data_IF_140708881130
#
_entry.id   IF_140708881130
#
_cell.length_a   1.000
_cell.length_b   1.000
_cell.length_c   1.000
_cell.angle_alpha   90.00
_cell.angle_beta   90.00
_cell.angle_gamma   90.00
#
_symmetry.space_group_name_H-M   'P 1'
#
loop_
_entity.id
_entity.type
_entity.pdbx_description
1 polymer ?
#
# COMPACT_ATOMS: atom_id res chain seq x y z
N UNK A 1 7.77 -13.56 -2.05
CA UNK A 1 6.49 -11.92 -2.47
C UNK A 1 6.30 -10.78 -1.91
N UNK A 2 7.02 -10.46 -0.36
CA UNK A 2 6.81 -9.19 0.63
C UNK A 2 8.24 -8.55 0.25
N UNK A 3 9.47 -9.73 -0.03
CA UNK A 3 10.65 -9.20 -0.08
C UNK A 3 10.74 -8.64 -1.96
N UNK A 4 10.21 -8.98 -2.57
CA UNK A 4 10.24 -8.32 -4.15
C UNK A 4 9.19 -6.93 -4.19
N UNK A 5 8.01 -7.31 -3.35
CA UNK A 5 7.13 -6.36 -3.38
C UNK A 5 8.17 -5.45 -2.58
N UNK A 6 8.90 -4.87 -1.57
CA UNK A 6 9.51 -4.00 -0.78
C UNK A 6 10.35 -2.89 -1.97
N UNK A 7 11.43 -4.37 -2.61
CA UNK A 7 12.20 -3.58 -3.76
C UNK A 7 11.26 -2.55 -4.80
N UNK A 8 10.26 -3.63 -5.12
CA UNK A 8 9.92 -3.03 -6.57
C UNK A 8 9.16 -1.60 -5.87
N UNK A 9 8.54 -1.47 -4.56
CA UNK A 9 8.04 -0.17 -4.12
C UNK A 9 9.20 0.67 -3.74
N UNK A 10 10.42 0.33 -3.81
CA UNK A 10 11.87 1.30 -3.17
C UNK A 10 12.13 1.90 -4.66
N UNK A 11 11.91 1.06 -5.60
CA UNK A 11 12.70 1.33 -7.12
C UNK A 11 11.10 2.67 -7.45
N UNK A 12 9.90 2.17 -7.42
CA UNK A 12 8.75 2.85 -7.62
C UNK A 12 9.12 4.40 -7.00
N UNK A 13 9.09 4.51 -5.73
CA UNK A 13 9.56 5.77 -4.85
C UNK A 13 10.64 6.34 -5.45
N UNK A 14 11.73 5.87 -5.95
CA UNK A 14 12.75 6.46 -6.53
C UNK A 14 12.86 6.95 -7.53
N UNK A 15 11.83 6.60 -8.54
CA UNK A 15 11.50 6.85 -9.88
C UNK A 15 10.04 7.48 -9.50
N UNK A 16 9.53 7.97 -8.92
CA UNK A 16 8.17 9.20 -9.11
C UNK A 16 9.16 10.05 -8.04
N UNK A 17 10.01 10.45 -7.40
CA UNK A 17 10.82 11.27 -6.69
C UNK A 17 11.88 12.09 -7.50
N UNK A 18 12.40 11.29 -8.72
CA UNK A 18 13.37 11.81 -9.77
C UNK A 18 12.09 12.51 -10.57
N UNK A 19 11.13 11.67 -11.21
CA UNK A 19 10.01 12.58 -11.71
C UNK A 19 9.53 14.24 -11.52
N UNK A 20 9.85 14.37 -9.80
CA UNK A 20 9.44 15.42 -9.55
C UNK A 20 10.23 16.11 -9.25
N UNK A 21 11.41 16.05 -9.88
CA UNK A 21 12.85 16.51 -9.69
C UNK A 21 13.40 17.24 -8.33
N UNK A 22 13.42 16.26 -7.34
CA UNK A 22 13.44 16.35 -6.17
C UNK A 22 15.16 16.09 -6.22
N UNK A 23 15.71 16.69 -4.89
CA UNK A 23 17.36 16.55 -4.89
C UNK A 23 17.61 15.14 -4.27
N UNK A 24 18.97 14.73 -4.87
CA UNK A 24 19.86 13.07 -4.95
C UNK A 24 19.31 13.06 -3.33
N UNK A 25 19.73 13.42 -2.13
CA UNK A 25 19.07 13.07 -1.07
C UNK A 25 17.96 12.90 -0.33
N UNK A 26 16.78 13.81 -1.16
CA UNK A 26 15.62 13.19 -1.36
C UNK A 26 15.23 11.98 -2.05
N UNK A 27 15.42 11.77 -3.10
CA UNK A 27 15.21 10.53 -3.55
C UNK A 27 15.89 9.63 -2.84
N UNK A 28 17.11 9.62 -2.31
CA UNK A 28 17.32 8.27 -1.86
C UNK A 28 16.67 8.26 -0.23
N UNK A 29 16.28 9.32 0.05
CA UNK A 29 15.40 9.01 1.38
C UNK A 29 14.02 8.42 0.96
N UNK A 30 13.51 8.68 -0.28
CA UNK A 30 12.18 8.32 -0.66
C UNK A 30 12.53 6.81 -0.92
N UNK A 31 13.34 5.89 -1.57
CA UNK A 31 13.78 4.75 -1.80
C UNK A 31 13.93 4.34 -0.19
N UNK A 32 14.66 4.50 0.65
CA UNK A 32 14.49 4.17 2.03
C UNK A 32 13.01 3.88 2.96
N UNK A 33 12.32 4.87 2.11
CA UNK A 33 10.98 4.90 3.32
C UNK A 33 10.66 3.48 2.28
N UNK A 34 10.47 3.51 0.49
CA UNK A 34 9.94 2.26 0.38
C UNK A 34 10.64 0.98 0.58
N UNK A 35 12.00 0.72 0.83
CA UNK A 35 12.30 -0.56 1.67
C UNK A 35 12.05 -0.91 3.21
N UNK A 36 11.64 0.73 4.08
CA UNK A 36 11.03 0.35 5.48
C UNK A 36 9.59 0.07 5.53
N UNK A 37 9.12 0.37 4.77
CA UNK A 37 7.70 0.75 4.49
C UNK A 37 6.76 -0.60 5.67
N UNK A 38 7.00 -1.83 5.11
CA UNK A 38 6.38 -3.34 5.44
C UNK A 38 7.64 -3.57 6.55
N UNK A 39 8.13 -3.25 7.00
CA UNK A 39 9.07 -3.91 8.01
C UNK A 39 7.97 -4.53 8.98
N UNK A 40 7.03 -3.87 9.47
CA UNK A 40 5.70 -4.44 10.25
C UNK A 40 5.31 -5.62 10.18
N UNK A 41 5.66 -6.11 8.73
CA UNK A 41 4.42 -7.30 7.93
C UNK A 41 5.36 -8.80 8.25
N UNK A 42 6.54 -8.44 8.56
CA UNK A 42 7.65 -9.62 9.14
C UNK A 42 7.38 -10.19 10.40
N UNK A 43 6.95 -9.16 10.99
CA UNK A 43 6.67 -9.66 12.49
C UNK A 43 5.14 -9.29 12.91
N UNK A 44 4.29 -8.97 12.26
CA UNK A 44 3.11 -9.16 11.92
C UNK A 44 2.55 -10.63 11.98
N UNK A 45 3.87 -11.34 10.24
CA UNK A 45 3.05 -12.75 10.04
C UNK A 45 4.02 -13.52 11.32
N UNK A 46 5.04 -13.37 11.71
CA UNK A 46 5.24 -14.09 13.17
C UNK A 46 4.55 -14.24 14.19
N UNK A 47 4.37 -12.74 14.65
CA UNK A 47 3.44 -13.19 15.92
C UNK A 47 1.91 -13.82 15.42
N UNK A 48 0.85 -13.76 14.47
CA UNK A 48 0.01 -13.90 14.24
C UNK A 48 -0.45 -14.55 12.83
N UNK A 49 0.65 -15.09 12.17
CA UNK A 49 0.20 -16.15 11.14
C UNK A 49 -0.69 -15.54 9.86
N UNK A 50 -0.54 -14.42 9.57
CA UNK A 50 -1.16 -13.63 8.88
C UNK A 50 -1.01 -12.27 8.74
N UNK A 51 -1.37 -11.90 7.39
CA UNK A 51 -1.48 -9.99 6.65
C UNK A 51 -2.59 -9.31 6.72
N UNK A 52 -3.47 -10.03 7.59
CA UNK A 52 -4.56 -9.23 7.70
C UNK A 52 -4.75 -8.20 8.79
N UNK A 53 -4.60 -7.45 8.82
CA UNK A 53 -4.30 -6.17 9.41
C UNK A 53 -5.80 -5.86 10.63
N UNK A 54 -7.16 -6.64 10.12
CA UNK A 54 -8.67 -6.71 10.31
C UNK A 54 -8.30 -7.58 11.24
N UNK A 55 -7.56 -8.89 11.24
CA UNK A 55 -7.17 -9.95 12.21
C UNK A 55 -6.25 -10.06 13.37
N UNK A 56 -5.63 -8.91 12.99
CA UNK A 56 -3.94 -8.83 14.13
C UNK A 56 -4.06 -7.48 14.35
N UNK A 57 -3.05 -6.94 13.76
CA UNK A 57 -2.41 -5.62 14.31
C UNK A 57 -2.40 -4.70 13.13
N UNK A 58 -1.99 -3.31 13.58
CA UNK A 58 -1.45 -2.62 12.13
C UNK A 58 -0.52 -2.27 11.84
N UNK A 59 0.03 -2.81 10.65
CA UNK A 59 1.69 -3.27 10.13
C UNK A 59 1.93 -2.18 10.17
N UNK A 60 1.74 -0.84 9.58
CA UNK A 60 2.11 0.09 9.47
C UNK A 60 2.71 1.31 10.69
N UNK A 61 1.88 1.23 11.72
CA UNK A 61 1.74 1.39 13.33
C UNK A 61 2.55 0.41 13.85
N UNK A 62 3.44 -1.06 13.81
CA UNK A 62 3.98 -1.93 14.12
C UNK A 62 5.41 -1.38 13.57
N UNK A 63 5.33 -1.33 12.59
CA UNK A 63 6.77 -1.02 11.67
C UNK A 63 7.36 0.07 12.07
N UNK A 64 6.39 1.58 12.27
CA UNK A 64 7.13 2.53 12.54
C UNK A 64 7.67 2.52 14.50
N UNK A 65 6.92 1.18 15.14
CA UNK A 65 6.93 0.77 16.24
C UNK A 65 8.69 0.32 16.39
N UNK A 66 8.49 -0.76 15.98
CA UNK A 66 9.59 -1.65 15.42
C UNK A 66 10.89 -0.37 15.17
N UNK A 67 11.10 0.62 14.57
CA UNK A 67 12.21 0.91 13.76
C UNK A 67 12.53 2.50 15.10
N UNK A 68 11.43 2.78 15.63
CA UNK A 68 11.95 4.13 16.44
C UNK A 68 11.62 2.99 18.15
N UNK A 69 10.81 2.33 18.11
CA UNK A 69 10.61 1.49 19.92
C UNK A 69 9.30 1.82 20.68
N UNK A 70 8.28 2.13 19.90
CA UNK A 70 7.11 2.19 20.33
C UNK A 70 6.53 1.33 21.22
N UNK A 71 5.00 1.44 21.81
CA UNK A 71 4.82 0.31 22.37
C UNK A 71 3.86 -0.93 22.01
N UNK A 72 3.93 -1.16 20.32
CA UNK A 72 3.69 -2.46 19.88
C UNK A 72 4.87 -3.30 19.66
N UNK A 73 5.85 -2.96 19.57
CA UNK A 73 7.18 -3.39 19.74
C UNK A 73 7.77 -3.62 20.97
N UNK A 74 8.48 -4.89 20.72
CA UNK A 74 9.27 -5.08 22.64
C UNK A 74 10.27 -4.94 22.65
N UNK A 75 11.26 -3.92 22.16
CA UNK A 75 12.18 -3.56 21.51
C UNK A 75 12.96 -1.90 21.35
N UNK A 76 14.01 -1.85 21.97
CA UNK A 76 14.64 -0.85 20.94
C UNK A 76 14.36 -0.40 19.58
N UNK A 77 14.39 0.54 19.52
CA UNK A 77 14.04 1.11 17.92
C UNK A 77 15.32 0.63 16.91
N UNK A 78 15.30 -0.17 15.87
CA UNK A 78 16.30 -0.56 14.91
C UNK A 78 16.43 0.61 14.04
N UNK A 79 15.79 1.53 13.67
CA UNK A 79 15.97 2.52 13.01
C UNK A 79 17.87 3.18 12.50
N UNK A 80 18.56 2.92 13.84
CA UNK A 80 19.98 3.11 13.79
C UNK A 80 20.75 2.44 13.11
N UNK A 81 20.09 1.09 12.73
CA UNK A 81 20.66 0.08 11.97
C UNK A 81 20.79 0.57 10.54
N UNK A 82 20.29 1.28 10.51
CA UNK A 82 19.76 1.94 8.93
C UNK A 82 19.92 3.17 8.19
N UNK A 83 19.85 4.09 9.50
CA UNK A 83 19.96 5.78 9.33
C UNK A 83 21.33 6.41 10.55
N UNK A 84 22.05 6.76 10.34
CA UNK A 84 23.33 7.27 10.95
C UNK A 84 22.91 8.03 11.88
N UNK A 85 22.27 8.90 11.60
CA UNK A 85 21.24 10.11 12.61
C UNK A 85 20.55 10.56 12.59
N UNK A 86 19.58 11.25 13.15
CA UNK A 86 18.29 11.39 13.73
C UNK A 86 17.29 12.73 12.72
N UNK A 87 18.46 12.88 11.75
CA UNK A 87 17.85 14.27 11.11
C UNK A 87 16.82 14.15 10.43
N UNK A 88 16.42 13.25 9.96
CA UNK A 88 14.97 12.17 9.16
C UNK A 88 13.97 11.66 10.06
N UNK A 89 14.39 11.28 11.17
CA UNK A 89 13.73 10.47 12.08
C UNK A 89 12.27 10.75 11.85
N UNK A 90 11.35 11.83 12.33
CA UNK A 90 10.56 12.41 12.33
C UNK A 90 9.70 12.04 10.89
N UNK A 91 10.49 12.20 9.71
CA UNK A 91 9.33 12.06 8.29
C UNK A 91 9.70 10.62 8.51
N UNK A 92 10.63 9.53 8.58
CA UNK A 92 10.68 8.53 8.23
C UNK A 92 9.47 7.55 9.44
N UNK A 93 9.36 8.10 10.35
CA UNK A 93 8.49 7.42 11.29
C UNK A 93 7.45 7.98 11.00
N UNK A 94 6.63 9.33 10.69
CA UNK A 94 5.71 9.70 9.73
C UNK A 94 4.86 9.04 8.59
N UNK A 95 6.01 8.63 7.63
CA UNK A 95 5.62 8.18 6.26
C UNK A 95 5.26 7.00 6.24
N UNK A 96 6.42 6.25 7.44
CA UNK A 96 5.65 4.41 7.81
C UNK A 96 4.11 4.11 7.83
N UNK A 97 4.25 4.94 9.27
CA UNK A 97 3.20 5.02 9.79
C UNK A 97 1.62 5.14 9.28
N UNK A 98 2.00 6.20 8.18
CA UNK A 98 0.66 6.40 7.87
C UNK A 98 0.71 6.12 6.10
N UNK A 99 1.62 5.08 5.80
CA UNK A 99 1.35 4.84 4.70
C UNK A 99 -0.03 3.98 4.13
N UNK A 100 -0.16 3.11 4.87
CA UNK A 100 -1.48 1.89 4.99
C UNK A 100 -2.86 2.88 5.39
N UNK A 101 -3.00 3.99 5.62
CA UNK A 101 -4.02 4.58 6.47
C UNK A 101 -4.82 5.15 4.61
N UNK A 102 -6.19 5.27 5.30
CA UNK A 102 -7.16 5.90 4.31
C UNK A 102 -6.78 7.46 3.99
N UNK A 103 -6.68 8.01 4.86
CA UNK A 103 -6.15 9.88 4.71
C UNK A 103 -5.02 10.10 5.68
N UNK A 104 -3.97 10.62 5.12
CA UNK A 104 -2.99 10.80 5.86
C UNK A 104 -3.37 12.21 6.34
N UNK A 105 -2.78 12.46 8.09
CA UNK A 105 -3.06 13.19 8.63
C UNK A 105 -3.29 14.49 7.85
N UNK A 106 -4.05 15.61 8.45
CA UNK A 106 -4.10 17.07 7.47
C UNK A 106 -2.83 17.60 8.40
N UNK A 107 -2.24 19.15 7.65
CA UNK A 107 -1.20 19.99 8.76
C UNK A 107 0.04 19.63 8.78
N UNK A 108 0.59 17.91 8.21
CA UNK A 108 2.14 17.85 7.89
C UNK A 108 2.71 18.67 7.51
N UNK A 109 3.86 19.14 7.33
CA UNK A 109 5.10 19.98 6.76
C UNK A 109 4.85 19.04 5.45
N UNK A 110 4.92 20.53 4.30
CA UNK A 110 4.90 19.81 3.23
C UNK A 110 5.67 18.84 2.51
N UNK A 111 7.08 19.08 3.04
CA UNK A 111 8.07 18.08 2.47
C UNK A 111 7.68 16.63 3.11
N UNK A 112 7.39 16.34 3.94
CA UNK A 112 6.84 15.54 4.81
C UNK A 112 5.76 14.80 4.66
N UNK A 113 4.78 15.77 3.64
CA UNK A 113 3.28 15.27 3.27
C UNK A 113 3.92 14.90 1.61
N UNK A 114 4.77 15.46 0.98
CA UNK A 114 4.80 14.59 -0.35
C UNK A 114 5.91 13.10 -0.02
N UNK A 115 6.68 13.05 1.15
CA UNK A 115 7.42 12.06 0.83
C UNK A 115 6.00 10.63 1.18
N UNK A 116 5.15 11.14 1.87
CA UNK A 116 4.65 10.26 2.34
C UNK A 116 3.07 9.98 1.14
N UNK A 117 2.83 10.93 0.09
CA UNK A 117 2.49 10.41 -1.02
C UNK A 117 2.75 9.45 -1.89
N UNK A 118 4.78 9.83 -2.08
CA UNK A 118 5.41 9.24 -2.95
C UNK A 118 5.60 7.93 -2.31
N UNK A 119 5.56 7.59 -1.20
CA UNK A 119 5.44 6.11 -0.54
C UNK A 119 4.22 5.26 -0.82
N UNK A 120 3.06 6.49 -0.33
CA UNK A 120 1.57 5.72 -0.61
C UNK A 120 1.49 5.00 -2.26
N UNK A 121 1.83 6.08 -2.85
CA UNK A 121 1.90 6.16 -4.77
C UNK A 121 2.35 4.81 -5.22
N UNK A 122 3.81 4.49 -4.89
CA UNK A 122 4.43 3.63 -5.20
C UNK A 122 4.07 1.94 -5.11
N UNK A 123 3.29 1.67 -3.03
CA UNK A 123 2.83 1.03 -2.56
C UNK A 123 1.58 0.46 -3.28
N UNK A 124 0.72 1.32 -3.34
CA UNK A 124 -0.63 1.17 -4.41
C UNK A 124 -0.44 0.74 -5.52
N UNK A 125 0.57 1.47 -6.65
CA UNK A 125 1.12 1.01 -7.80
C UNK A 125 1.16 -0.83 -7.88
N UNK A 126 2.64 -0.94 -6.82
CA UNK A 126 2.96 -2.26 -6.56
C UNK A 126 1.83 -3.16 -6.41
N UNK A 127 0.67 -3.09 -5.44
CA UNK A 127 -0.31 -3.67 -5.01
C UNK A 127 -1.23 -4.17 -6.66
N UNK A 128 -1.03 -3.50 -7.21
CA UNK A 128 -1.81 -3.91 -8.69
C UNK A 128 -0.96 -5.18 -9.42
N UNK A 129 0.20 -4.84 -9.48
CA UNK A 129 0.86 -6.08 -10.11
C UNK A 129 0.96 -7.24 -8.88
N UNK A 130 0.98 -7.16 -7.88
CA UNK A 130 0.69 -8.08 -6.75
C UNK A 130 -0.82 -9.18 -6.91
N UNK A 131 -1.79 -8.29 -7.31
CA UNK A 131 -3.32 -9.23 -7.51
C UNK A 131 -3.00 -9.86 -9.02
N UNK A 132 -1.77 -9.16 -9.75
CA UNK A 132 -2.19 -9.92 -11.07
C UNK A 132 -1.10 -11.02 -10.92
N UNK A 133 -0.12 -11.17 -10.09
CA UNK A 133 1.10 -11.75 -10.49
C UNK A 133 0.77 -13.26 -9.70
N UNK A 134 0.27 -12.99 -8.56
CA UNK A 134 -0.22 -13.98 -7.43
C UNK A 134 -1.47 -14.44 -7.17
N UNK A 135 -1.85 -15.64 -7.84
CA UNK A 135 -3.30 -16.62 -7.20
C UNK A 135 -4.52 -15.71 -6.12
N UNK A 136 -5.47 -15.98 -6.94
CA UNK A 136 -6.47 -15.06 -6.54
C UNK A 136 -6.87 -15.44 -5.11
N UNK A 137 -6.97 -17.02 -4.84
CA UNK A 137 -7.16 -17.63 -3.76
C UNK A 137 -6.09 -17.22 -2.43
N UNK A 138 -4.78 -17.20 -3.12
CA UNK A 138 -3.87 -16.51 -1.92
C UNK A 138 -3.79 -15.09 -1.58
N UNK A 139 -4.28 -14.48 -2.35
CA UNK A 139 -4.52 -12.84 -2.08
C UNK A 139 -5.59 -12.90 -1.45
N UNK A 140 -7.16 -13.64 -1.45
CA UNK A 140 -8.30 -12.99 -0.79
C UNK A 140 -8.95 -14.38 0.07
N UNK A 141 -7.99 -15.11 -0.03
CA UNK A 141 -8.31 -16.52 0.84
C UNK A 141 -9.58 -16.70 0.99
N UNK A 142 -9.78 -17.47 -0.73
CA UNK A 142 -11.39 -17.44 -0.87
C UNK A 142 -11.13 -18.18 -2.38
N UNK A 143 -11.96 -19.48 -2.64
CA UNK A 143 -11.81 -19.77 -3.89
C UNK A 143 -12.12 -18.78 -5.13
N UNK A 144 -11.59 -19.31 -6.37
CA UNK A 144 -11.74 -18.49 -7.78
C UNK A 144 -13.22 -19.01 -7.85
N UNK A 145 -13.82 -19.98 -7.66
CA UNK A 145 -15.53 -19.87 -7.90
C UNK A 145 -16.14 -19.12 -7.22
N UNK A 146 -15.58 -18.54 -6.09
CA UNK A 146 -16.32 -18.10 -4.86
C UNK A 146 -15.93 -16.77 -5.31
N UNK A 147 -14.71 -16.39 -5.55
CA UNK A 147 -14.95 -15.01 -6.06
C UNK A 147 -15.54 -14.18 -7.58
N UNK A 148 -15.38 -15.67 -8.39
CA UNK A 148 -16.56 -15.03 -9.50
C UNK A 148 -17.65 -14.73 -9.40
N UNK A 149 -18.45 -16.06 -8.30
CA UNK A 149 -19.83 -15.81 -8.33
C UNK A 149 -20.33 -14.52 -7.63
N UNK A 150 -19.51 -14.17 -6.36
CA UNK A 150 -19.54 -12.96 -5.71
C UNK A 150 -20.38 -11.65 -6.31
N UNK A 151 -21.09 -11.05 -5.64
CA UNK A 151 -21.73 -9.91 -6.04
C UNK A 151 -21.13 -9.20 -5.44
N UNK A 152 -20.63 -7.92 -6.16
CA UNK A 152 -20.23 -6.70 -5.65
C UNK A 152 -21.41 -5.81 -4.34
N UNK A 153 -20.91 -5.45 -3.51
CA UNK A 153 -21.46 -4.69 -2.32
C UNK A 153 -22.23 -3.64 -3.08
N UNK A 154 -23.42 -2.89 -3.00
CA UNK A 154 -23.74 -1.80 -3.97
C UNK A 154 -23.07 -0.21 -3.59
N UNK A 155 -22.83 -0.16 -2.03
CA UNK A 155 -21.47 0.91 -1.70
C UNK A 155 -20.41 0.84 -1.62
N UNK A 156 -19.99 -0.39 -2.34
CA UNK A 156 -18.38 -0.32 -2.75
C UNK A 156 -18.52 0.11 -4.76
N UNK A 157 -19.72 -0.10 -5.39
CA UNK A 157 -19.82 0.89 -6.39
C UNK A 157 -20.04 2.25 -6.22
N UNK A 158 -20.74 2.34 -5.95
CA UNK A 158 -21.02 3.64 -5.40
C UNK A 158 -19.49 4.32 -4.98
N UNK A 159 -18.66 4.12 -4.41
CA UNK A 159 -17.69 4.48 -3.73
C UNK A 159 -16.82 4.66 -5.19
N UNK A 160 -16.82 3.40 -6.08
CA UNK A 160 -15.93 3.28 -7.13
C UNK A 160 -16.41 4.67 -8.16
N UNK A 161 -17.86 4.71 -8.58
CA UNK A 161 -18.38 5.51 -9.66
C UNK A 161 -18.10 7.05 -9.13
N UNK A 162 -17.71 7.21 -7.60
CA UNK A 162 -17.41 8.60 -6.87
C UNK A 162 -16.15 8.89 -7.66
N UNK A 163 -15.28 7.67 -7.87
CA UNK A 163 -14.09 7.96 -8.28
C UNK A 163 -12.87 7.86 -6.51
N UNK A 164 -13.55 6.88 -5.81
CA UNK A 164 -12.85 7.06 -4.08
C UNK A 164 -12.20 5.70 -4.47
N UNK A 165 -11.24 5.58 -2.80
CA UNK A 165 -10.49 4.31 -2.64
C UNK A 165 -11.55 3.88 -1.84
N UNK A 166 -11.39 2.68 -1.93
CA UNK A 166 -13.28 1.71 -1.01
C UNK A 166 -12.64 1.59 0.44
N UNK A 167 -13.39 2.53 1.18
CA UNK A 167 -13.35 1.49 2.33
C UNK A 167 -13.34 0.40 3.31
N UNK A 168 -12.42 0.08 3.51
CA UNK A 168 -12.31 -1.79 4.42
C UNK A 168 -13.66 -1.96 5.07
N UNK A 169 -14.58 -0.48 5.43
CA UNK A 169 -15.39 -1.22 6.67
C UNK A 169 -16.68 -1.33 5.76
N UNK A 170 -16.78 -0.79 4.32
CA UNK A 170 -18.01 -1.34 3.47
C UNK A 170 -17.75 -2.28 2.83
N UNK A 171 -16.54 -3.20 2.90
CA UNK A 171 -16.41 -4.79 2.00
C UNK A 171 -17.48 -5.51 2.74
N UNK A 172 -17.71 -6.68 2.04
CA UNK A 172 -19.04 -8.20 2.63
C UNK A 172 -18.89 -9.12 1.86
N UNK A 173 -18.06 -8.89 0.42
CA UNK A 173 -18.06 -10.00 -0.39
C UNK A 173 -16.26 -10.22 -1.05
N UNK A 174 -15.67 -11.22 -0.96
CA UNK A 174 -14.66 -11.41 -1.41
C UNK A 174 -14.00 -10.34 -2.97
N UNK A 175 -15.26 -10.34 -3.97
CA UNK A 175 -15.14 -9.20 -4.66
C UNK A 175 -14.87 -8.19 -4.84
N UNK A 176 -15.48 -7.24 -3.64
CA UNK A 176 -15.46 -6.52 -3.09
C UNK A 176 -13.64 -5.77 -2.47
N UNK A 177 -12.84 -7.01 -2.68
CA UNK A 177 -11.47 -6.80 -2.69
C UNK A 177 -11.13 -6.56 -3.72
N UNK A 178 -11.58 -6.96 -4.95
CA UNK A 178 -10.67 -6.73 -6.53
C UNK A 178 -11.26 -5.54 -6.57
N UNK A 179 -12.40 -5.22 -6.52
CA UNK A 179 -12.59 -3.94 -6.84
C UNK A 179 -12.14 -2.49 -5.78
N UNK A 180 -11.78 -2.82 -4.79
CA UNK A 180 -11.02 -1.97 -3.97
C UNK A 180 -9.91 -1.69 -4.34
N UNK A 181 -8.61 -2.72 -4.81
CA UNK A 181 -7.61 -2.84 -4.95
C UNK A 181 -7.48 -1.86 -6.82
N UNK A 182 -8.68 -1.94 -7.80
CA UNK A 182 -8.73 -1.38 -8.60
C UNK A 182 -8.87 0.24 -7.96
N UNK A 183 -9.94 0.54 -7.14
CA UNK A 183 -9.89 1.83 -6.69
C UNK A 183 -8.99 2.78 -6.12
N UNK A 184 -7.89 1.79 -5.94
CA UNK A 184 -6.81 2.44 -5.05
C UNK A 184 -5.83 3.56 -6.23
N UNK A 185 -6.39 3.65 -7.88
CA UNK A 185 -5.43 4.43 -9.10
C UNK A 185 -6.57 5.58 -8.65
N UNK A 186 -7.52 5.93 -7.96
CA UNK A 186 -8.11 7.54 -7.60
C UNK A 186 -7.31 7.95 -6.30
N UNK A 187 -6.39 7.25 -5.76
CA UNK A 187 -6.00 8.21 -4.94
C UNK A 187 -4.32 8.53 -4.99
N UNK A 188 -3.93 8.03 -6.63
CA UNK A 188 -2.68 8.04 -7.08
C UNK A 188 -2.42 10.30 -7.50
N UNK A 189 -1.38 10.63 -6.65
CA UNK A 189 -1.18 12.12 -6.54
C UNK A 189 -0.48 12.58 -7.62
N UNK A 190 0.54 11.85 -8.22
CA UNK A 190 1.79 12.49 -9.22
C UNK A 190 1.11 11.85 -10.85
N UNK A 191 1.87 12.85 -11.71
CA UNK A 191 1.19 12.66 -12.66
C UNK A 191 2.54 11.00 -13.47
N UNK A 192 3.60 11.27 -12.36
CA UNK A 192 4.42 10.20 -13.16
C UNK A 192 3.69 8.29 -12.33
N UNK A 193 2.96 8.51 -11.39
CA UNK A 193 2.52 7.38 -10.43
C UNK A 193 1.52 7.09 -11.64
N UNK A 194 0.57 7.58 -12.73
CA UNK A 194 -0.53 7.67 -13.63
C UNK A 194 0.33 6.67 -14.50
N UNK A 195 0.99 7.88 -14.79
CA UNK A 195 2.01 6.67 -16.02
C UNK A 195 2.77 5.78 -16.23
N UNK A 196 3.35 5.06 -14.66
CA UNK A 196 4.05 3.83 -14.30
C UNK A 196 2.71 2.75 -14.63
N UNK A 197 1.78 3.23 -14.12
CA UNK A 197 0.46 2.26 -13.94
C UNK A 197 -0.30 1.85 -15.61
N UNK A 198 -0.60 2.28 -16.45
CA UNK A 198 -0.12 2.51 -17.87
C UNK A 198 0.46 1.83 -18.36
N UNK A 199 1.87 2.12 -18.55
CA UNK A 199 2.77 1.27 -18.87
C UNK A 199 2.85 0.09 -18.26
N UNK A 200 2.59 -0.28 -17.27
CA UNK A 200 2.88 -1.55 -16.35
C UNK A 200 1.44 -2.36 -17.13
N UNK A 201 0.31 -1.74 -17.28
CA UNK A 201 -1.01 -2.53 -17.79
C UNK A 201 -1.32 -3.59 -16.94
N UNK A 202 -1.05 -3.56 -15.22
CA UNK A 202 -1.40 -4.57 -14.62
C UNK A 202 -3.15 -3.91 -14.22
N UNK A 203 -3.50 -2.44 -13.88
CA UNK A 203 -5.17 -2.48 -13.88
C UNK A 203 -5.61 -2.66 -14.82
N UNK A 204 -5.36 -2.75 -16.35
CA UNK A 204 -6.27 -3.19 -17.21
C UNK A 204 -6.35 -4.63 -17.18
N UNK A 205 -5.74 -5.40 -16.47
CA UNK A 205 -5.18 -6.95 -16.62
C UNK A 205 -7.20 -7.25 -15.53
N UNK A 206 -6.90 -6.31 -14.21
CA UNK A 206 -7.84 -6.12 -13.22
C UNK A 206 -9.07 -6.05 -13.49
N UNK A 207 -9.08 -4.93 -14.41
CA UNK A 207 -10.49 -4.48 -14.45
C UNK A 207 -11.05 -5.93 -15.67
N UNK A 208 -10.23 -6.31 -16.46
CA UNK A 208 -10.42 -7.93 -17.07
C UNK A 208 -10.93 -8.92 -16.59
N UNK A 209 -11.56 -8.49 -15.25
CA UNK A 209 -11.72 -9.74 -14.06
C UNK A 209 -13.38 -10.62 -14.83
N UNK A 210 -12.76 -11.51 -14.50
CA UNK A 210 -14.21 -12.42 -15.26
C UNK A 210 -15.28 -12.58 -13.92
N UNK A 211 -15.74 -11.75 -13.81
CA UNK A 211 -16.81 -12.18 -13.27
C UNK A 211 -18.03 -13.23 -13.82
N UNK A 212 -18.91 -13.88 -13.16
CA UNK A 212 -20.25 -15.09 -13.28
C UNK A 212 -21.26 -14.41 -13.12
N UNK A 213 -21.14 -13.09 -11.86
CA UNK A 213 -22.60 -12.56 -11.56
C UNK A 213 -22.85 -11.52 -12.36
N UNK A 214 -24.16 -11.50 -12.84
CA UNK A 214 -24.85 -9.93 -13.59
C UNK A 214 -24.42 -8.97 -13.02
N UNK A 215 -24.37 -9.15 -11.70
CA UNK A 215 -24.38 -7.47 -10.99
C UNK A 215 -22.82 -7.31 -11.00
N UNK A 216 -21.35 -7.74 -11.36
CA UNK A 216 -20.40 -7.57 -11.40
C UNK A 216 -19.67 -7.42 -12.33
N UNK A 217 -20.59 -7.95 -13.60
CA UNK A 217 -20.03 -7.57 -14.75
C UNK A 217 -20.35 -6.09 -15.85
#
# INVERSE_FOLDING_TARGET
>A
LKIDHTYRVAELCERIAKAEQMEKTEVDLAWLLGMLHDVGRFEQLRRYGTFSDADSIDHAALGADILFGGPLSAGKGLIRTYVDDAAEDEVIETAIRVHSAYRIPEGLAPRTEKLCHILRDADKIDILQVNVDVPLEEIYNTTTEELRNAAVTPAVMDSFYEHHATLRSIKRTPVDHVVGHISLVFELVFPESVRIVKEQGYLEKLLHFESRNAATN
#
